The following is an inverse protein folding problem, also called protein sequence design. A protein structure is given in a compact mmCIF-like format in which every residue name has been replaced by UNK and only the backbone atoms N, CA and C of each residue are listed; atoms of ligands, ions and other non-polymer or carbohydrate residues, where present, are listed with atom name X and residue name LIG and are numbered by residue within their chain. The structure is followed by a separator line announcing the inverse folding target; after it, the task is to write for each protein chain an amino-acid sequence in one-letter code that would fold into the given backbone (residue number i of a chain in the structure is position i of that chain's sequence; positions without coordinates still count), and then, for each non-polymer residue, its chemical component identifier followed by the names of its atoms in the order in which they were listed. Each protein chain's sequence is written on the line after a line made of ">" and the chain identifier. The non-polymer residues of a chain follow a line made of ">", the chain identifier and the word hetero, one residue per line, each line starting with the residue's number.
data_IF_002305020366
#
_entry.id   IF_002305020366
#
_cell.length_a   1.000
_cell.length_b   1.000
_cell.length_c   1.000
_cell.angle_alpha   90.00
_cell.angle_beta   90.00
_cell.angle_gamma   90.00
#
_symmetry.space_group_name_H-M   'P 1'
#
loop_
_entity.id
_entity.type
_entity.pdbx_description
1 polymer ?
#
# COMPACT_ATOMS: atom_id res chain seq x y z
N UNK A 1 0.29 -11.44 -42.40
CA UNK A 1 0.08 -11.87 -40.84
C UNK A 1 -0.23 -10.76 -40.12
N UNK A 2 -1.28 -10.83 -39.08
CA UNK A 2 -1.41 -9.28 -38.18
C UNK A 2 -0.59 -9.21 -37.47
N UNK A 3 0.24 -8.30 -37.06
CA UNK A 3 0.92 -7.83 -35.36
C UNK A 3 0.59 -7.80 -34.64
N UNK A 4 0.33 -8.35 -33.85
CA UNK A 4 0.48 -9.03 -32.41
C UNK A 4 0.60 -7.31 -31.52
N UNK A 5 -0.38 -6.64 -31.67
CA UNK A 5 -0.36 -5.08 -30.84
C UNK A 5 0.11 -5.95 -29.07
N UNK A 6 1.01 -5.83 -28.83
CA UNK A 6 1.43 -6.01 -27.42
C UNK A 6 0.95 -4.46 -26.90
N UNK A 7 0.04 -4.71 -25.96
CA UNK A 7 -0.43 -3.83 -25.16
C UNK A 7 0.32 -3.44 -23.72
N UNK A 8 1.19 -2.64 -23.96
CA UNK A 8 2.00 -2.45 -22.35
C UNK A 8 0.94 -2.08 -21.68
N UNK A 9 0.45 -2.85 -21.20
CA UNK A 9 0.10 -2.48 -19.56
C UNK A 9 0.78 -1.47 -18.70
N UNK A 10 0.71 -0.13 -18.60
CA UNK A 10 1.90 0.67 -17.87
C UNK A 10 0.78 -0.40 -16.37
N UNK A 11 1.93 -0.95 -15.53
CA UNK A 11 2.16 -1.36 -14.09
C UNK A 11 1.34 0.24 -13.12
N UNK A 12 -0.20 0.16 -12.52
CA UNK A 12 -0.11 1.00 -11.52
C UNK A 12 1.26 1.46 -10.85
N UNK A 13 1.82 2.52 -10.58
CA UNK A 13 2.80 3.15 -9.97
C UNK A 13 1.89 4.04 -8.98
N UNK A 14 1.91 3.79 -7.52
CA UNK A 14 1.97 4.90 -6.04
C UNK A 14 3.18 5.69 -5.89
N UNK A 15 3.06 6.59 -5.56
CA UNK A 15 3.82 7.30 -5.13
C UNK A 15 3.25 8.60 -4.41
N UNK A 16 3.93 9.26 -3.20
CA UNK A 16 3.90 9.73 -2.19
C UNK A 16 3.41 11.03 -2.50
N UNK A 17 1.83 11.31 -2.61
CA UNK A 17 1.03 12.49 -3.13
C UNK A 17 1.15 13.94 -2.34
N UNK A 18 0.70 13.58 -1.09
CA UNK A 18 0.91 14.56 0.06
C UNK A 18 1.73 14.36 1.49
N UNK A 19 1.65 15.18 2.13
CA UNK A 19 2.49 15.05 3.38
C UNK A 19 1.06 15.79 4.45
N UNK A 20 1.42 15.22 5.94
CA UNK A 20 0.67 16.84 6.93
C UNK A 20 1.85 16.32 8.03
N UNK A 21 1.29 16.77 9.30
CA UNK A 21 1.91 16.92 10.34
C UNK A 21 2.21 15.57 10.82
N UNK A 22 1.38 14.88 10.76
CA UNK A 22 1.64 13.44 11.52
C UNK A 22 2.54 12.14 10.33
N UNK A 23 2.34 12.40 9.15
CA UNK A 23 2.12 11.59 8.44
C UNK A 23 3.27 12.46 6.81
N UNK A 24 4.62 11.71 6.59
CA UNK A 24 5.42 12.38 5.74
C UNK A 24 4.97 11.66 3.95
N UNK A 25 4.26 10.66 4.17
CA UNK A 25 3.40 10.07 2.84
C UNK A 25 2.48 9.87 3.25
N UNK A 26 1.40 10.20 2.22
CA UNK A 26 -0.09 10.24 1.98
C UNK A 26 -0.13 9.30 0.64
N UNK A 27 -0.46 8.10 0.61
CA UNK A 27 -1.07 7.43 -0.59
C UNK A 27 -1.92 7.47 -0.82
N UNK A 28 -2.35 7.68 -2.40
CA UNK A 28 -4.17 8.18 -2.77
C UNK A 28 -4.46 7.03 -3.75
N UNK A 29 -5.51 6.46 -3.67
CA UNK A 29 -6.49 5.64 -4.84
C UNK A 29 -6.17 4.46 -5.12
N UNK A 30 -4.88 4.31 -3.82
CA UNK A 30 -4.18 2.81 -3.90
C UNK A 30 -5.19 1.31 -4.33
N UNK A 31 -5.22 0.78 -4.84
CA UNK A 31 -6.23 -0.35 -4.94
C UNK A 31 -4.91 -1.65 -5.71
N UNK A 32 -5.24 -2.58 -4.22
CA UNK A 32 -4.44 -3.83 -4.65
C UNK A 32 -5.38 -5.29 -4.50
N UNK A 33 -5.17 -5.74 -5.30
CA UNK A 33 -5.96 -7.27 -5.92
C UNK A 33 -4.91 -8.31 -5.88
N UNK A 34 -5.19 -9.58 -5.34
CA UNK A 34 -4.01 -10.54 -6.29
C UNK A 34 -4.16 -10.47 -7.65
N UNK A 35 -4.89 -10.13 -8.29
CA UNK A 35 -4.82 -10.24 -9.48
C UNK A 35 -4.02 -9.01 -11.12
N UNK A 36 -3.75 -8.01 -10.01
CA UNK A 36 -2.98 -7.02 -10.54
C UNK A 36 -1.40 -6.44 -9.96
N UNK A 37 -0.59 -6.68 -10.84
CA UNK A 37 1.30 -5.98 -10.70
C UNK A 37 0.80 -5.09 -10.31
N UNK A 38 1.08 -4.41 -8.66
CA UNK A 38 1.67 -3.21 -8.39
C UNK A 38 3.06 -2.62 -8.03
N UNK A 39 3.10 -1.40 -7.80
CA UNK A 39 4.55 -0.90 -8.09
C UNK A 39 3.73 0.30 -7.05
N UNK A 40 5.30 0.53 -5.72
CA UNK A 40 5.85 1.27 -5.30
C UNK A 40 6.64 2.37 -5.37
N UNK A 41 5.98 3.54 -4.87
CA UNK A 41 8.14 4.73 -5.13
C UNK A 41 8.90 4.50 -6.30
N UNK A 42 8.07 4.33 -7.28
CA UNK A 42 8.86 5.00 -8.69
C UNK A 42 9.04 6.31 -8.67
N UNK A 43 10.32 7.11 -8.17
CA UNK A 43 10.58 7.90 -8.90
C UNK A 43 11.48 8.74 -7.39
N UNK A 44 11.68 7.90 -6.49
CA UNK A 44 13.21 8.31 -5.80
C UNK A 44 13.83 7.41 -5.25
N UNK A 45 14.81 7.64 -5.36
CA UNK A 45 16.42 6.59 -5.12
C UNK A 45 16.04 5.78 -4.35
N UNK A 46 15.61 6.64 -3.10
CA UNK A 46 15.54 6.05 -1.53
C UNK A 46 14.97 6.32 -0.35
N UNK A 47 13.23 7.06 -1.55
CA UNK A 47 11.88 7.07 -0.32
C UNK A 47 12.04 6.92 0.97
N UNK A 48 12.73 8.28 1.67
CA UNK A 48 13.00 8.49 2.67
C UNK A 48 11.63 8.58 4.13
N UNK A 49 10.36 8.03 3.78
CA UNK A 49 9.69 8.75 4.38
C UNK A 49 9.17 7.87 5.61
N UNK A 50 8.87 8.56 6.54
CA UNK A 50 8.87 7.18 8.13
C UNK A 50 7.75 6.79 8.15
N UNK A 51 6.82 8.04 8.16
CA UNK A 51 5.67 8.10 8.88
C UNK A 51 4.76 8.09 7.22
N UNK A 52 3.93 6.68 6.79
CA UNK A 52 3.17 6.09 5.79
C UNK A 52 1.63 5.97 6.05
N UNK A 53 0.35 6.90 5.52
CA UNK A 53 -0.56 6.10 5.55
C UNK A 53 -1.44 6.23 4.26
N UNK A 54 -2.91 5.91 3.53
CA UNK A 54 -3.39 5.74 2.72
C UNK A 54 -4.40 6.68 2.75
N UNK A 55 -5.38 7.25 1.84
CA UNK A 55 -6.63 7.99 1.63
C UNK A 55 -7.30 7.41 0.40
N UNK A 56 -8.23 7.58 0.46
CA UNK A 56 -9.41 6.39 -0.29
C UNK A 56 -8.46 5.02 -1.26
N UNK A 57 -8.17 4.38 -0.15
CA UNK A 57 -7.48 3.24 -0.49
C UNK A 57 -8.18 2.10 -0.32
N UNK A 58 -7.73 0.87 -0.81
CA UNK A 58 -8.11 -0.64 -0.49
C UNK A 58 -7.22 -1.68 -0.62
N UNK A 59 -6.79 -2.36 -0.11
CA UNK A 59 -6.04 -3.25 -0.02
C UNK A 59 -6.32 -4.91 0.26
N UNK A 60 -6.55 -5.04 -0.84
CA UNK A 60 -6.91 -6.65 -0.54
C UNK A 60 -5.79 -7.33 0.26
N UNK A 61 -4.59 -7.18 0.58
CA UNK A 61 -3.90 -7.99 1.08
C UNK A 61 -2.68 -6.42 1.41
N UNK A 62 -1.52 -6.95 2.32
CA UNK A 62 -0.04 -5.91 2.78
C UNK A 62 0.79 -6.56 1.78
N UNK A 63 0.83 -6.00 0.75
CA UNK A 63 2.32 -5.95 0.40
C UNK A 63 3.45 -6.51 0.46
N UNK A 64 4.77 -6.84 0.50
CA UNK A 64 6.02 -7.36 0.54
C UNK A 64 6.49 -6.42 0.34
N UNK A 65 6.25 -5.33 -1.01
CA UNK A 65 6.45 -4.31 -1.82
C UNK A 65 6.58 -3.23 -1.26
N UNK A 66 5.81 -2.83 -0.64
CA UNK A 66 5.20 -1.81 0.08
C UNK A 66 6.45 -1.73 1.24
N UNK A 67 6.94 -2.08 2.07
CA UNK A 67 8.02 -2.17 2.36
C UNK A 67 9.60 -2.14 2.11
N UNK A 68 9.39 -2.84 0.99
CA UNK A 68 10.64 -3.00 -0.14
C UNK A 68 10.93 -1.57 -0.66
N UNK A 69 9.81 -0.65 -0.85
CA UNK A 69 9.86 0.39 -1.75
C UNK A 69 10.08 1.71 -0.33
N UNK A 70 9.84 1.50 0.25
CA UNK A 70 9.69 2.22 2.30
C UNK A 70 10.72 1.95 2.69
N UNK A 71 11.81 1.85 2.89
CA UNK A 71 13.02 0.58 3.68
C UNK A 71 13.44 1.69 5.24
N UNK A 72 12.85 3.05 5.04
CA UNK A 72 13.15 4.21 6.24
C UNK A 72 12.36 4.12 6.87
N UNK A 73 10.63 3.07 6.68
CA UNK A 73 9.58 3.56 7.10
C UNK A 73 9.35 2.88 8.67
N UNK A 74 9.20 3.84 9.57
CA UNK A 74 9.22 3.10 11.29
C UNK A 74 7.82 3.46 11.60
N UNK A 75 6.70 4.10 10.36
CA UNK A 75 4.97 3.74 11.07
C UNK A 75 4.81 3.46 9.79
N UNK A 76 3.70 2.73 9.59
CA UNK A 76 2.57 2.66 8.80
C UNK A 76 0.99 2.36 9.59
N UNK A 77 0.12 3.29 9.06
CA UNK A 77 -0.93 3.58 9.32
C UNK A 77 -1.98 2.54 7.85
N UNK A 78 -2.59 1.35 8.53
CA UNK A 78 -3.01 0.75 7.10
C UNK A 78 -4.45 0.54 7.82
N UNK A 79 -4.64 1.23 8.72
CA UNK A 79 -6.20 1.51 8.79
C UNK A 79 -7.73 1.44 7.93
N UNK A 80 -8.25 0.32 7.98
CA UNK A 80 -10.10 0.42 6.96
C UNK A 80 -9.35 0.68 5.72
N UNK A 81 -8.07 -0.29 5.63
CA UNK A 81 -8.13 -0.53 4.23
C UNK A 81 -8.41 -2.17 3.65
N UNK A 82 -9.46 -2.47 4.16
CA UNK A 82 -10.13 -3.82 4.06
C UNK A 82 -9.11 -4.85 3.54
N UNK A 83 -8.12 -4.84 4.48
CA UNK A 83 -6.71 -6.32 4.37
C UNK A 83 -7.59 -7.09 4.71
N UNK A 84 -7.32 -8.14 3.94
CA UNK A 84 -7.83 -10.11 4.33
C UNK A 84 -6.62 -10.73 4.62
N UNK A 85 -5.66 -10.32 3.88
CA UNK A 85 -4.20 -11.23 4.00
C UNK A 85 -3.00 -10.44 4.12
N UNK A 86 -2.31 -11.26 4.59
CA UNK A 86 -0.75 -10.27 4.36
C UNK A 86 0.11 -11.62 3.74
N UNK A 87 0.58 -11.12 2.97
CA UNK A 87 1.10 -11.86 1.92
C UNK A 87 2.38 -12.29 2.78
N UNK A 88 3.31 -13.28 2.38
CA UNK A 88 4.04 -14.23 2.46
C UNK A 88 5.42 -13.19 2.45
N UNK A 89 6.30 -13.16 4.03
CA UNK A 89 7.31 -12.34 4.01
C UNK A 89 6.87 -10.92 3.54
N UNK A 90 5.68 -10.38 3.88
CA UNK A 90 5.49 -8.72 4.06
C UNK A 90 6.32 -7.91 4.60
N UNK A 91 7.24 -8.60 5.27
CA UNK A 91 7.46 -7.57 6.66
C UNK A 91 9.22 -7.82 6.42
N UNK A 92 9.76 -8.54 5.25
CA UNK A 92 10.91 -9.21 4.96
C UNK A 92 11.91 -7.92 5.22
N UNK A 93 11.50 -6.57 4.33
CA UNK A 93 12.20 -5.70 4.20
C UNK A 93 11.93 -4.31 5.45
N UNK A 94 11.28 -4.68 6.66
CA UNK A 94 10.35 -3.81 7.40
C UNK A 94 11.56 -3.44 8.16
N UNK A 95 12.75 -3.36 8.15
CA UNK A 95 13.56 -3.06 9.17
C UNK A 95 13.64 -2.03 10.25
N UNK A 96 13.25 -0.84 9.92
CA UNK A 96 12.92 0.26 10.62
C UNK A 96 11.61 0.54 11.77
N UNK A 97 10.69 -0.93 10.78
CA UNK A 97 8.93 -0.39 11.61
C UNK A 97 8.82 -0.35 12.63
N UNK A 98 8.30 0.11 13.66
CA UNK A 98 8.01 0.44 15.01
C UNK A 98 6.50 0.52 15.15
N UNK A 99 5.81 0.67 14.16
CA UNK A 99 4.12 0.62 14.93
C UNK A 99 3.51 0.90 13.35
N UNK A 100 2.59 -0.45 13.73
CA UNK A 100 1.75 -1.13 12.59
C UNK A 100 0.30 -0.88 12.74
N UNK A 101 -0.46 0.12 12.11
CA UNK A 101 -2.12 -0.20 12.29
C UNK A 101 -2.95 -0.36 11.60
N UNK A 102 -3.40 -2.17 11.49
CA UNK A 102 -3.86 -2.46 10.70
C UNK A 102 -5.86 -2.53 11.08
N UNK A 103 -6.15 -2.03 12.00
CA UNK A 103 -7.70 -2.25 12.35
C UNK A 103 -8.77 -2.06 11.16
N UNK A 104 -9.62 -3.15 11.10
CA UNK A 104 -10.56 -3.15 10.52
C UNK A 104 -11.54 -2.45 11.20
N UNK A 105 -12.55 -1.65 10.36
CA UNK A 105 -13.72 -0.66 10.41
C UNK A 105 -14.68 -1.77 10.40
N UNK A 106 -16.03 -2.75 11.24
CA UNK A 106 -16.61 -2.92 11.48
C UNK A 106 -17.53 -2.05 11.61
N UNK A 107 -18.41 -1.91 10.06
CA UNK A 107 -20.40 -1.10 10.08
C UNK A 107 -20.90 -2.45 10.82
N UNK A 108 -21.26 -1.92 11.74
CA UNK A 108 -22.55 -2.46 12.84
C UNK A 108 -23.69 -1.98 12.37
N UNK A 109 -24.13 -2.18 10.74
CA UNK A 109 -25.32 -1.63 10.49
C UNK A 109 -26.78 -2.89 10.01
N UNK A 110 -26.94 -3.64 10.93
CA UNK A 110 -28.38 -4.26 11.06
C UNK A 110 -28.16 -5.67 11.13
N UNK A 111 -27.17 -6.32 12.18
CA UNK A 111 -27.39 -7.58 12.97
C UNK A 111 -28.84 -7.70 13.53
N UNK A 112 -29.86 -8.06 12.99
CA UNK A 112 -31.28 -8.31 13.48
C UNK A 112 -30.65 -9.45 13.69
N UNK A 113 -30.90 -9.68 15.19
CA UNK A 113 -31.17 -10.94 15.84
C UNK A 113 -32.09 -11.91 15.71
#
# INVERSE_FOLDING_TARGET
>A
MPAVRQTTTKKPSYICTKSNLNYDCILQDVRLNHNEPNVFGLGWKDNPQKNVTFTNSRLQYLPKRLFEAFPEMELLNAEDLQIEEIEYQAFKYAKKLKTLYLKKKFNLKHRKF
#
